data_IF_341962442442
#
_entry.id   IF_341962442442
#
_cell.length_a   1.000
_cell.length_b   1.000
_cell.length_c   1.000
_cell.angle_alpha   90.00
_cell.angle_beta   90.00
_cell.angle_gamma   90.00
#
_symmetry.space_group_name_H-M   'P 1'
#
loop_
_entity.id
_entity.type
_entity.pdbx_description
1 polymer ?
#
# COMPACT_ATOMS: atom_id res chain seq x y z
N UNK A 1 -16.69 5.24 -6.81
CA UNK A 1 -15.83 4.98 -5.65
C UNK A 1 -14.46 4.83 -5.76
N UNK A 2 -13.88 6.61 -6.62
CA UNK A 2 -12.44 6.20 -6.68
C UNK A 2 -11.10 6.12 -5.97
N UNK A 3 -9.86 5.71 -5.96
CA UNK A 3 -8.99 5.50 -5.38
C UNK A 3 -8.75 6.74 -3.74
N UNK A 4 -8.86 7.54 -4.89
CA UNK A 4 -8.35 9.30 -4.26
C UNK A 4 -9.49 9.47 -3.23
N UNK A 5 -10.35 9.23 -3.37
CA UNK A 5 -11.70 9.60 -2.33
C UNK A 5 -11.42 8.83 -1.20
N UNK A 6 -11.31 7.30 -1.48
CA UNK A 6 -11.06 6.51 -0.40
C UNK A 6 -9.84 7.05 0.41
N UNK A 7 -8.10 7.24 -0.01
CA UNK A 7 -7.15 8.11 0.10
C UNK A 7 -8.30 8.79 1.32
N UNK A 8 -8.91 9.88 1.08
CA UNK A 8 -8.98 11.03 1.41
C UNK A 8 -9.58 10.82 2.70
N UNK A 9 -10.73 10.15 2.53
CA UNK A 9 -11.60 9.85 3.77
C UNK A 9 -10.84 8.85 4.68
N UNK A 10 -9.94 7.58 4.51
CA UNK A 10 -9.33 7.54 4.95
C UNK A 10 -8.01 7.77 6.21
N UNK A 11 -7.75 9.42 5.94
CA UNK A 11 -6.79 9.81 6.01
C UNK A 11 -5.29 9.89 5.35
N UNK A 12 -5.16 8.66 4.62
CA UNK A 12 -4.23 8.21 4.33
C UNK A 12 -2.42 8.98 4.24
N UNK A 13 -3.08 10.13 3.51
CA UNK A 13 -1.85 10.97 3.32
C UNK A 13 -1.08 11.50 4.71
N UNK A 14 -1.57 11.67 5.51
CA UNK A 14 -1.20 11.93 7.08
C UNK A 14 -0.32 10.51 7.57
N UNK A 15 -0.42 9.82 7.39
CA UNK A 15 0.16 8.49 7.60
C UNK A 15 1.61 8.85 6.42
N UNK A 16 2.64 9.24 7.69
CA UNK A 16 3.91 9.64 7.26
C UNK A 16 4.86 8.35 7.68
N UNK A 17 4.54 7.36 9.02
CA UNK A 17 5.59 6.77 9.53
C UNK A 17 4.89 5.24 9.38
N UNK A 18 4.33 5.03 8.24
CA UNK A 18 4.23 3.70 7.61
C UNK A 18 4.34 3.66 6.17
N UNK A 19 4.39 2.57 5.13
CA UNK A 19 3.91 2.16 3.85
C UNK A 19 2.59 2.16 4.34
N UNK A 20 1.98 2.72 2.93
CA UNK A 20 0.36 2.44 2.70
C UNK A 20 0.24 1.88 1.20
N UNK A 21 -0.75 1.22 0.77
CA UNK A 21 -1.08 1.22 -0.57
C UNK A 21 -2.80 0.95 -0.58
N UNK A 22 -3.42 1.22 -1.26
CA UNK A 22 -4.36 0.96 -2.14
C UNK A 22 -4.70 0.44 -3.37
N UNK A 23 -5.65 -0.41 -3.26
CA UNK A 23 -5.62 -1.23 -4.51
C UNK A 23 -7.47 -1.65 -4.48
N UNK A 24 -7.58 -0.94 -5.97
CA UNK A 24 -9.47 -1.26 -6.46
C UNK A 24 -9.22 -2.84 -6.36
N UNK A 25 -9.94 -3.62 -5.49
CA UNK A 25 -10.41 -4.42 -5.46
C UNK A 25 -11.52 -5.63 -6.11
N UNK A 26 -12.45 -6.24 -6.53
CA UNK A 26 -13.32 -6.84 -6.49
C UNK A 26 -13.11 -8.52 -6.14
N UNK A 27 -13.73 -8.59 -4.89
CA UNK A 27 -13.56 -10.13 -4.51
C UNK A 27 -14.38 -11.06 -5.11
N UNK A 28 -15.30 -10.59 -5.97
CA UNK A 28 -16.24 -11.83 -6.65
C UNK A 28 -15.31 -12.42 -7.76
N UNK A 29 -14.76 -11.35 -8.29
CA UNK A 29 -13.80 -11.40 -9.64
C UNK A 29 -12.27 -12.20 -9.88
N UNK A 30 -12.12 -11.47 -8.43
CA UNK A 30 -10.68 -11.85 -7.97
C UNK A 30 -9.70 -10.76 -8.42
N UNK A 31 -10.36 -9.49 -9.07
CA UNK A 31 -9.46 -8.38 -9.65
C UNK A 31 -8.94 -7.60 -8.30
N UNK A 32 -7.38 -7.35 -8.23
CA UNK A 32 -6.49 -6.66 -7.78
C UNK A 32 -5.89 -7.26 -6.57
N UNK A 33 -6.45 -8.42 -6.59
CA UNK A 33 -6.38 -9.03 -5.15
C UNK A 33 -4.58 -9.32 -5.58
N UNK A 34 -3.90 -9.90 -6.55
CA UNK A 34 -2.75 -10.38 -6.98
C UNK A 34 -1.90 -9.14 -6.88
N UNK A 35 -2.32 -7.90 -7.22
CA UNK A 35 -1.45 -7.08 -7.59
C UNK A 35 -1.29 -6.30 -5.64
N UNK A 36 -2.73 -6.83 -4.64
CA UNK A 36 -2.38 -6.05 -3.53
C UNK A 36 -1.58 -7.16 -2.63
N UNK A 37 -2.04 -8.11 -3.04
CA UNK A 37 -0.46 -9.46 -2.75
C UNK A 37 0.67 -8.36 -2.84
N UNK A 38 0.97 -9.27 -4.00
CA UNK A 38 2.55 -8.78 -4.59
C UNK A 38 3.20 -7.63 -3.89
N UNK A 39 2.61 -6.44 -3.85
CA UNK A 39 2.81 -5.43 -3.29
C UNK A 39 2.94 -5.22 -1.65
N UNK A 40 2.41 -5.99 -0.90
CA UNK A 40 2.49 -6.06 0.29
C UNK A 40 3.74 -7.21 0.54
N UNK A 41 3.56 -8.53 -0.08
CA UNK A 41 4.90 -9.03 -0.44
C UNK A 41 6.38 -8.37 -0.61
N UNK A 42 6.28 -7.52 -1.36
CA UNK A 42 7.71 -7.05 -2.07
C UNK A 42 7.84 -5.82 -0.75
N UNK A 43 6.98 -5.07 -0.46
CA UNK A 43 7.04 -4.09 1.02
C UNK A 43 7.56 -4.85 2.13
N UNK A 44 7.20 -6.06 2.82
CA UNK A 44 7.63 -6.58 3.99
C UNK A 44 8.94 -7.51 3.52
N UNK A 45 9.08 -7.83 2.35
CA UNK A 45 10.59 -8.05 1.64
C UNK A 45 11.40 -6.70 1.91
N UNK A 46 11.66 -5.59 1.40
CA UNK A 46 12.19 -4.67 1.72
C UNK A 46 12.21 -3.97 3.40
N UNK A 47 11.03 -4.12 3.78
CA UNK A 47 10.99 -4.11 5.14
C UNK A 47 11.91 -5.00 6.38
N UNK A 48 12.40 -6.62 5.56
CA UNK A 48 13.38 -7.11 6.52
C UNK A 48 14.24 -6.97 6.16
N UNK A 49 14.48 -6.74 4.76
CA UNK A 49 16.31 -6.52 4.18
C UNK A 49 16.66 -4.96 4.84
N UNK A 50 15.89 -3.93 5.32
CA UNK A 50 16.20 -2.99 5.75
C UNK A 50 16.35 -2.92 7.33
N UNK A 51 15.97 -4.41 7.69
CA UNK A 51 16.90 -4.25 9.20
C UNK A 51 16.02 -3.75 10.35
N UNK A 52 14.27 -3.57 10.46
CA UNK A 52 14.33 -3.27 11.20
C UNK A 52 14.92 -1.16 11.78
N UNK A 53 15.74 -1.03 10.93
CA UNK A 53 16.06 0.77 10.83
C UNK A 53 15.43 1.46 9.70
N UNK A 54 14.90 2.17 10.46
CA UNK A 54 14.15 3.72 9.76
C UNK A 54 13.53 3.61 8.69
N UNK A 55 11.98 3.70 8.52
CA UNK A 55 11.55 4.41 7.82
C UNK A 55 11.97 5.18 6.87
N UNK A 56 11.44 4.65 5.93
CA UNK A 56 12.19 5.80 4.90
C UNK A 56 12.13 5.64 3.18
N UNK A 57 10.98 4.91 2.60
CA UNK A 57 10.94 4.80 1.21
C UNK A 57 9.71 4.83 0.78
N UNK A 58 9.66 6.31 0.19
CA UNK A 58 7.95 6.35 -0.43
C UNK A 58 8.09 5.72 -1.90
N UNK A 59 6.86 5.08 -1.78
CA UNK A 59 6.52 4.29 -3.23
C UNK A 59 5.19 5.28 -3.47
N UNK A 60 5.08 6.00 -3.74
CA UNK A 60 3.95 6.61 -4.64
C UNK A 60 3.82 6.68 -5.70
N UNK A 61 3.11 5.11 -5.79
CA UNK A 61 2.70 5.23 -7.20
C UNK A 61 1.19 5.70 -7.59
N UNK A 62 0.45 6.28 -8.15
CA UNK A 62 -0.89 6.19 -8.98
C UNK A 62 -0.85 5.71 -9.49
#
# INVERSE_FOLDING_TARGET
MTTREVCEGLGLFDLKNRKWHIQGTCALRGDGLYEGLDWLSSTLKEMKAAGYSSLGLGTSSF
#
